data_IF_080735153731
#
_entry.id   IF_080735153731
#
_cell.length_a   1.000
_cell.length_b   1.000
_cell.length_c   1.000
_cell.angle_alpha   90.00
_cell.angle_beta   90.00
_cell.angle_gamma   90.00
#
_symmetry.space_group_name_H-M   'P 1'
#
loop_
_entity.id
_entity.type
_entity.pdbx_description
1 polymer ?
#
# COMPACT_ATOMS: atom_id res chain seq x y z
N UNK A 1 23.51 -0.48 -14.68
CA UNK A 1 22.34 -1.54 -15.02
C UNK A 1 21.31 -0.41 -15.57
N UNK A 2 20.73 -0.56 -16.92
CA UNK A 2 19.60 -0.58 -17.05
C UNK A 2 18.21 -0.51 -16.31
N UNK A 3 17.43 -0.01 -15.91
CA UNK A 3 16.77 -0.35 -14.89
C UNK A 3 15.55 -0.69 -15.71
N UNK A 4 15.31 -2.43 -15.43
CA UNK A 4 13.93 -3.06 -16.19
C UNK A 4 12.98 -2.64 -15.48
N UNK A 5 12.16 -1.63 -16.80
CA UNK A 5 10.84 -1.35 -16.72
C UNK A 5 9.68 -2.04 -16.38
N UNK A 6 9.25 -2.43 -14.98
CA UNK A 6 8.12 -3.52 -14.92
C UNK A 6 7.25 -2.64 -16.17
N UNK A 7 6.67 -4.07 -17.07
CA UNK A 7 5.94 -3.56 -17.62
C UNK A 7 4.32 -3.73 -16.76
N UNK A 8 3.94 -2.90 -15.95
CA UNK A 8 2.26 -2.91 -15.82
C UNK A 8 1.61 -2.51 -17.19
N UNK A 9 0.96 -3.90 -17.95
CA UNK A 9 0.14 -3.42 -18.53
C UNK A 9 -1.51 -2.75 -17.97
N UNK A 10 -1.29 -1.19 -18.84
CA UNK A 10 -2.55 -0.24 -18.70
C UNK A 10 -3.29 -0.56 -19.72
N UNK A 11 -4.53 -1.35 -19.98
CA UNK A 11 -5.68 -1.71 -20.71
C UNK A 11 -5.90 -0.17 -20.69
N UNK A 12 -5.27 0.62 -21.48
CA UNK A 12 -6.04 1.63 -22.56
C UNK A 12 -5.39 3.00 -21.41
N UNK A 13 -4.28 3.57 -21.35
CA UNK A 13 -4.22 5.33 -21.44
C UNK A 13 -5.50 5.84 -22.50
N UNK A 14 -6.79 5.70 -22.24
CA UNK A 14 -7.51 6.39 -23.14
C UNK A 14 -7.17 7.95 -23.21
N UNK A 15 -7.09 8.28 -24.71
CA UNK A 15 -6.92 9.85 -24.88
C UNK A 15 -7.77 11.01 -24.18
N UNK A 16 -8.62 10.60 -23.33
CA UNK A 16 -9.21 11.05 -22.49
C UNK A 16 -9.09 11.57 -21.18
N UNK A 17 -7.69 10.81 -20.43
CA UNK A 17 -7.28 11.04 -18.79
C UNK A 17 -6.44 12.38 -18.47
N UNK A 18 -6.95 13.19 -18.08
CA UNK A 18 -6.15 14.55 -17.60
C UNK A 18 -5.07 14.01 -17.30
N UNK A 19 -3.84 15.85 -17.27
CA UNK A 19 -2.38 14.43 -17.09
C UNK A 19 -1.78 14.56 -15.47
N UNK A 20 -2.93 14.97 -14.52
CA UNK A 20 -2.37 14.63 -13.26
C UNK A 20 -2.80 12.88 -12.92
N UNK A 21 -4.41 12.43 -13.49
CA UNK A 21 -4.49 11.10 -13.67
C UNK A 21 -3.11 10.31 -13.80
N UNK A 22 -3.22 10.80 -15.04
CA UNK A 22 -1.75 10.08 -15.92
C UNK A 22 -0.68 10.16 -15.51
N UNK A 23 -0.41 11.25 -14.49
CA UNK A 23 1.02 11.01 -14.29
C UNK A 23 0.98 10.02 -12.64
N UNK A 24 0.09 10.74 -11.81
CA UNK A 24 -0.15 9.77 -10.42
C UNK A 24 -0.22 8.10 -11.09
N UNK A 25 -0.76 8.00 -12.07
CA UNK A 25 -1.05 6.27 -12.03
C UNK A 25 0.07 5.59 -13.16
N UNK A 26 0.85 6.34 -13.60
CA UNK A 26 2.09 6.19 -14.60
C UNK A 26 2.62 4.84 -14.21
N UNK A 27 2.66 4.39 -12.87
CA UNK A 27 3.17 3.23 -12.27
C UNK A 27 2.02 2.47 -11.54
N UNK A 28 2.55 1.40 -10.85
CA UNK A 28 1.52 0.50 -10.16
C UNK A 28 1.68 1.35 -8.67
N UNK A 29 0.60 1.78 -7.95
CA UNK A 29 0.54 2.94 -7.21
C UNK A 29 -0.59 1.31 -6.22
N UNK A 30 0.13 1.68 -4.86
CA UNK A 30 -0.45 0.76 -3.63
C UNK A 30 -1.11 2.40 -2.12
N UNK A 31 -2.15 2.55 -2.60
CA UNK A 31 -3.17 3.27 -2.21
C UNK A 31 -3.56 3.41 -0.65
N UNK A 32 -3.43 3.94 0.45
CA UNK A 32 -4.04 3.69 1.34
C UNK A 32 -4.60 4.98 2.20
N UNK A 33 -5.38 5.40 3.42
CA UNK A 33 -6.08 6.13 3.88
C UNK A 33 -7.12 5.97 4.60
N UNK A 34 -7.77 7.34 5.45
CA UNK A 34 -8.91 7.10 6.06
C UNK A 34 -10.03 8.23 5.01
N UNK A 35 -11.10 7.12 5.57
CA UNK A 35 -12.72 7.66 5.01
C UNK A 35 -13.21 7.82 5.83
N UNK A 36 -14.02 8.82 5.83
CA UNK A 36 -15.04 9.51 7.42
C UNK A 36 -16.54 8.83 6.86
N UNK A 37 -17.03 8.49 6.11
CA UNK A 37 -18.12 7.62 5.68
C UNK A 37 -18.35 8.62 4.90
N UNK A 38 -19.32 8.08 4.03
CA UNK A 38 -20.53 8.69 3.29
C UNK A 38 -21.87 8.02 2.68
N UNK A 39 -22.72 8.07 1.47
CA UNK A 39 -24.10 7.74 1.23
C UNK A 39 -23.38 5.98 1.30
N UNK A 40 -22.51 5.52 0.49
CA UNK A 40 -21.97 4.54 -0.08
C UNK A 40 -21.52 3.55 0.88
N UNK A 41 -20.62 4.36 1.89
CA UNK A 41 -19.68 3.30 3.27
C UNK A 41 -20.00 4.27 4.52
N UNK A 42 -21.01 4.29 5.12
CA UNK A 42 -21.39 5.73 5.81
C UNK A 42 -20.53 5.48 7.29
N UNK A 43 -19.91 4.13 7.21
CA UNK A 43 -19.08 4.13 8.64
C UNK A 43 -17.38 4.29 8.57
N UNK A 44 -16.66 5.08 9.02
CA UNK A 44 -15.35 5.23 9.30
C UNK A 44 -14.34 4.69 9.20
N UNK A 45 -13.73 3.91 7.89
CA UNK A 45 -12.65 3.49 7.92
C UNK A 45 -11.26 3.49 7.62
N UNK A 46 -10.14 2.73 7.94
CA UNK A 46 -8.94 2.83 7.40
C UNK A 46 -9.18 1.70 6.21
N UNK A 47 -8.39 2.21 4.94
CA UNK A 47 -8.87 1.63 3.37
C UNK A 47 -7.55 1.66 2.96
N UNK A 48 -7.28 0.80 1.92
CA UNK A 48 -6.02 0.43 0.94
C UNK A 48 -6.53 -0.08 -0.09
N UNK A 49 -5.72 -0.14 -0.78
CA UNK A 49 -6.38 -0.42 -2.86
C UNK A 49 -4.69 -0.50 -3.38
N UNK A 50 -4.90 -1.48 -4.04
CA UNK A 50 -3.73 -1.56 -5.49
C UNK A 50 -4.26 -1.51 -6.74
N UNK A 51 -3.77 -0.49 -7.34
CA UNK A 51 -4.02 -0.16 -8.77
C UNK A 51 -2.58 -0.32 -9.86
N UNK A 52 -2.83 -0.79 -11.08
CA UNK A 52 -3.40 -2.13 -11.60
C UNK A 52 -3.62 -3.17 -10.36
N UNK A 53 -5.00 -3.93 -10.12
CA UNK A 53 -5.04 -4.58 -9.08
C UNK A 53 -4.00 -6.25 -9.79
N UNK A 54 -3.24 -7.16 -8.86
CA UNK A 54 -2.22 -8.06 -9.22
C UNK A 54 -2.73 -8.97 -8.56
N UNK A 55 -2.64 -10.03 -9.69
CA UNK A 55 -3.41 -11.23 -8.83
C UNK A 55 -3.42 -11.81 -7.67
N UNK A 56 -4.57 -12.06 -7.60
CA UNK A 56 -4.87 -12.49 -5.95
C UNK A 56 -4.18 -11.64 -5.09
N UNK A 57 -4.86 -10.54 -5.27
CA UNK A 57 -4.44 -9.35 -4.33
C UNK A 57 -5.01 -9.87 -2.86
N UNK A 58 -6.32 -10.53 -3.11
CA UNK A 58 -7.40 -10.44 -2.08
C UNK A 58 -7.18 -12.24 -1.51
N UNK A 59 -5.55 -13.21 -1.74
CA UNK A 59 -6.02 -14.37 -1.34
C UNK A 59 -5.45 -14.34 0.03
N UNK A 60 -4.81 -13.42 0.53
CA UNK A 60 -3.76 -13.35 1.87
C UNK A 60 -4.68 -12.76 2.87
N UNK A 61 -4.59 -13.38 4.25
CA UNK A 61 -4.81 -12.42 5.48
C UNK A 61 -4.65 -11.57 5.96
N UNK A 62 -5.62 -10.52 6.05
CA UNK A 62 -5.02 -8.95 6.24
C UNK A 62 -5.25 -8.77 7.95
N UNK A 63 -4.28 -8.09 8.87
CA UNK A 63 -4.16 -7.93 9.78
C UNK A 63 -4.89 -6.49 10.73
N UNK A 64 -5.37 -6.39 12.02
CA UNK A 64 -5.28 -6.90 12.43
C UNK A 64 -7.09 -7.99 11.92
N UNK A 65 -7.45 -9.18 12.64
CA UNK A 65 -8.43 -9.83 12.14
C UNK A 65 -9.69 -9.73 11.65
N UNK A 66 -10.10 -7.89 12.31
CA UNK A 66 -10.95 -7.27 12.22
C UNK A 66 -11.50 -6.56 10.26
N UNK A 67 -10.08 -6.76 10.06
CA UNK A 67 -9.71 -6.48 8.99
C UNK A 67 -10.27 -7.45 7.59
N UNK A 68 -10.80 -6.53 6.21
CA UNK A 68 -10.84 -7.49 5.56
C UNK A 68 -11.35 -7.28 3.99
N UNK A 69 -11.22 -8.11 2.89
CA UNK A 69 -11.23 -7.25 1.46
C UNK A 69 -13.04 -7.45 1.14
N UNK A 70 -12.71 -6.11 0.72
CA UNK A 70 -14.24 -5.67 0.09
C UNK A 70 -14.31 -5.83 -1.55
N UNK A 71 -15.21 -6.70 -2.42
CA UNK A 71 -15.15 -6.74 -4.01
C UNK A 71 -15.72 -5.46 -4.23
N UNK A 72 -15.31 -5.22 -5.06
CA UNK A 72 -15.63 -3.51 -5.84
C UNK A 72 -15.78 -3.91 -7.47
N UNK A 73 -16.84 -4.13 -8.25
CA UNK A 73 -16.88 -4.42 -9.54
C UNK A 73 -15.86 -5.19 -10.06
N UNK A 74 -14.72 -4.76 -10.49
CA UNK A 74 -13.13 -5.36 -10.54
C UNK A 74 -12.11 -5.25 -9.93
N UNK A 75 -12.04 -4.84 -8.58
CA UNK A 75 -11.06 -4.80 -7.81
C UNK A 75 -11.26 -5.26 -6.18
N UNK A 76 -10.53 -5.00 -5.50
CA UNK A 76 -10.77 -5.69 -3.85
C UNK A 76 -10.07 -4.05 -3.30
N UNK A 77 -11.08 -3.69 -2.17
CA UNK A 77 -10.41 -2.60 -1.23
C UNK A 77 -10.23 -3.31 0.41
N UNK A 78 -8.96 -3.00 0.69
CA UNK A 78 -8.51 -3.51 2.14
C UNK A 78 -9.71 -2.47 2.84
N UNK A 79 -10.58 -2.81 3.87
CA UNK A 79 -11.14 -1.93 5.13
C UNK A 79 -10.87 -3.00 6.37
N UNK A 80 -10.62 -1.48 7.02
CA UNK A 80 -10.71 -1.28 8.77
C UNK A 80 -11.32 -0.57 9.32
N UNK A 81 -13.18 -0.82 10.16
CA UNK A 81 -13.42 0.15 10.24
C UNK A 81 -12.92 0.94 11.38
N UNK A 82 -13.30 2.34 12.07
CA UNK A 82 -12.89 2.55 12.94
C UNK A 82 -13.29 2.21 14.17
N UNK A 83 -14.31 1.83 14.27
CA UNK A 83 -15.08 1.24 15.24
C UNK A 83 -14.79 0.35 15.85
N UNK A 84 -13.91 -0.56 15.19
CA UNK A 84 -13.21 -1.83 15.55
C UNK A 84 -11.86 -1.74 16.10
N UNK A 85 -10.95 -0.50 15.71
CA UNK A 85 -10.08 -0.16 15.84
C UNK A 85 -9.89 0.66 16.98
N UNK A 86 -10.51 1.11 17.63
CA UNK A 86 -10.99 2.41 18.39
C UNK A 86 -10.84 1.40 19.92
N UNK A 87 -11.25 0.03 20.01
CA UNK A 87 -11.73 -0.58 21.37
C UNK A 87 -10.55 -1.61 21.36
N UNK A 88 -9.85 -1.78 20.43
CA UNK A 88 -8.22 -2.48 20.53
C UNK A 88 -7.43 -1.75 21.58
N UNK A 89 -6.61 -2.49 22.56
CA UNK A 89 -5.56 -2.40 23.66
C UNK A 89 -4.44 -1.16 22.69
N UNK A 90 -3.88 -1.16 21.34
CA UNK A 90 -2.71 -0.69 21.15
C UNK A 90 -4.13 0.05 19.46
N UNK A 91 -4.73 1.09 19.31
CA UNK A 91 -5.27 1.45 18.29
C UNK A 91 -4.39 1.89 17.15
N UNK A 92 -3.26 2.67 17.66
CA UNK A 92 -2.07 2.78 16.58
C UNK A 92 -1.15 1.16 15.67
N UNK A 93 -1.10 0.50 16.43
CA UNK A 93 0.07 -0.17 15.90
C UNK A 93 -1.10 -1.33 15.11
N UNK A 94 -2.50 -1.52 15.23
CA UNK A 94 -3.67 -2.21 14.54
C UNK A 94 -3.97 -1.17 13.14
N UNK A 95 -3.95 -0.43 13.53
CA UNK A 95 -3.60 0.67 11.83
C UNK A 95 -2.58 0.53 10.87
N UNK A 96 -1.44 0.13 11.74
CA UNK A 96 -0.05 0.05 11.16
C UNK A 96 0.21 -0.95 10.37
N UNK A 97 -0.34 -2.27 11.15
CA UNK A 97 -0.10 -3.74 10.95
C UNK A 97 -1.01 -3.90 9.95
N UNK A 98 -2.20 -3.22 9.87
CA UNK A 98 -3.10 -2.98 8.65
C UNK A 98 -2.65 -2.52 7.05
N UNK A 99 -2.11 -1.74 7.39
CA UNK A 99 -1.56 -0.93 6.07
C UNK A 99 -0.29 -1.79 5.70
N UNK A 100 0.85 -2.02 6.58
CA UNK A 100 1.95 -2.69 6.36
C UNK A 100 1.10 -3.98 5.53
N UNK A 101 0.40 -4.69 6.47
CA UNK A 101 -0.28 -6.14 5.55
C UNK A 101 -1.18 -5.82 4.07
N UNK A 102 -1.75 -4.72 4.13
CA UNK A 102 -2.30 -4.38 2.55
C UNK A 102 -1.08 -4.06 1.49
N UNK A 103 -0.01 -3.38 2.01
CA UNK A 103 1.12 -2.94 1.40
C UNK A 103 2.18 -4.14 1.15
N UNK A 104 2.44 -5.21 1.60
CA UNK A 104 3.03 -6.29 1.50
C UNK A 104 2.04 -6.83 0.47
N UNK A 105 0.76 -7.42 0.61
CA UNK A 105 0.15 -8.42 -0.19
C UNK A 105 0.12 -7.52 -1.99
N UNK A 106 -0.13 -5.98 -1.90
CA UNK A 106 0.16 -5.20 -3.10
C UNK A 106 1.56 -5.34 -3.82
N UNK A 107 2.49 -5.21 -2.93
CA UNK A 107 4.17 -4.94 -3.62
C UNK A 107 4.22 -6.48 -3.93
N UNK A 108 4.27 -7.60 -3.17
CA UNK A 108 4.75 -8.75 -3.45
C UNK A 108 4.17 -9.05 -4.58
N UNK A 109 2.64 -9.19 -5.08
CA UNK A 109 1.75 -10.04 -5.88
C UNK A 109 1.96 -9.04 -7.07
N UNK A 110 2.51 -7.82 -6.83
CA UNK A 110 2.62 -6.69 -8.26
C UNK A 110 4.73 -7.15 -8.75
N UNK A 111 5.03 -7.74 -7.49
CA UNK A 111 6.50 -7.94 -8.14
C UNK A 111 7.46 -6.71 -7.91
N UNK A 112 6.62 -5.70 -7.20
CA UNK A 112 8.05 -4.63 -6.92
C UNK A 112 9.07 -4.89 -5.90
N UNK A 113 10.01 -4.92 -5.92
CA UNK A 113 11.49 -5.21 -5.01
C UNK A 113 11.68 -3.98 -3.99
N UNK A 114 10.51 -4.64 -3.12
CA UNK A 114 10.22 -4.11 -1.64
C UNK A 114 11.80 -3.64 -0.39
N UNK A 115 12.38 -4.42 -1.06
CA UNK A 115 13.82 -4.75 -0.47
C UNK A 115 14.32 -3.33 -0.90
N UNK A 116 14.62 -3.13 -1.93
CA UNK A 116 15.97 -2.00 -2.91
C UNK A 116 15.06 -0.89 -2.69
N UNK A 117 13.82 -0.38 -2.47
CA UNK A 117 13.19 0.58 -2.39
C UNK A 117 12.85 0.91 -0.80
N UNK A 118 13.40 0.02 0.46
CA UNK A 118 13.06 0.69 1.57
C UNK A 118 14.02 1.27 2.25
N UNK A 119 13.47 2.54 2.96
CA UNK A 119 14.28 3.38 3.40
C UNK A 119 14.22 3.15 4.89
N UNK A 120 15.17 3.08 5.61
CA UNK A 120 14.92 2.47 6.76
C UNK A 120 15.11 3.74 7.67
N UNK A 121 14.18 4.10 8.44
CA UNK A 121 14.14 5.26 9.37
C UNK A 121 13.69 6.41 8.51
N UNK A 122 13.19 6.27 7.04
CA UNK A 122 13.02 7.60 6.43
C UNK A 122 13.78 8.41 5.97
N UNK A 123 15.87 6.91 5.78
CA UNK A 123 16.70 8.03 5.59
C UNK A 123 16.97 7.59 4.01
N UNK A 124 16.27 8.70 2.93
CA UNK A 124 16.54 8.33 1.55
C UNK A 124 18.15 8.49 0.96
N UNK A 125 18.88 9.34 1.54
CA UNK A 125 20.37 9.39 1.17
C UNK A 125 21.04 7.81 1.80
N UNK A 126 21.45 7.36 0.40
CA UNK A 126 22.58 6.27 0.86
C UNK A 126 24.04 6.74 1.30
N UNK A 127 24.00 7.80 1.86
CA UNK A 127 25.48 8.02 2.44
C UNK A 127 25.02 7.69 4.22
N UNK A 128 24.27 8.51 4.25
CA UNK A 128 23.82 8.68 5.90
C UNK A 128 23.23 6.68 6.26
N UNK A 129 23.18 5.84 5.01
CA UNK A 129 22.82 4.68 5.91
C UNK A 129 23.77 3.78 5.86
N UNK A 130 25.13 4.25 4.81
CA UNK A 130 26.22 3.85 4.77
C UNK A 130 27.17 4.04 5.95
N UNK A 131 27.40 5.20 6.33
CA UNK A 131 28.05 5.91 7.85
C UNK A 131 27.16 5.27 8.97
N UNK A 132 25.83 4.91 8.88
CA UNK A 132 25.29 3.89 10.20
C UNK A 132 25.71 3.04 10.08
N UNK A 133 25.45 2.06 9.48
CA UNK A 133 26.22 0.85 9.58
C UNK A 133 27.46 0.70 9.87
N UNK A 134 28.27 1.63 9.12
CA UNK A 134 29.64 1.80 9.84
C UNK A 134 29.99 1.78 11.58
N UNK A 135 28.81 2.75 11.68
CA UNK A 135 29.03 3.21 12.72
C UNK A 135 28.38 1.76 14.27
N UNK A 136 27.27 1.13 13.50
CA UNK A 136 27.02 0.26 14.29
C UNK A 136 27.64 -1.10 14.12
N UNK A 137 28.56 -1.13 13.60
CA UNK A 137 29.83 -2.20 13.70
C UNK A 137 30.92 -1.94 14.40
N UNK A 138 31.06 -0.68 14.99
CA UNK A 138 32.21 -0.39 15.96
C UNK A 138 31.78 0.30 17.37
N UNK A 139 30.50 -0.12 17.88
CA UNK A 139 29.75 0.14 19.25
C UNK A 139 29.94 -2.18 19.47
#
# INVERSE_FOLDING_TARGET
>A
MPGRRVRGAFPTCRSATDPVTREAYSWDVISFGFWFGDETFPKPAFYSYTTPEPSGLADGPLQPPAARWIERSNSHLATLRYAEVRILPDPRVAVLDFYEGAYQAGARRAGLDIAHWVSPDGITDSRLIVEREVRSVHL
#
